data_IF_116555554430
#
_entry.id   IF_116555554430
#
_cell.length_a   1.000
_cell.length_b   1.000
_cell.length_c   1.000
_cell.angle_alpha   90.00
_cell.angle_beta   90.00
_cell.angle_gamma   90.00
#
_symmetry.space_group_name_H-M   'P 1'
#
loop_
_entity.id
_entity.type
_entity.pdbx_description
1 polymer ?
#
# COMPACT_ATOMS: atom_id res chain seq x y z
N UNK A 1 30.98 -30.50 17.92
CA UNK A 1 29.75 -30.05 16.92
C UNK A 1 28.28 -30.33 18.46
N UNK A 2 27.99 -28.96 18.01
CA UNK A 2 26.59 -29.05 18.55
C UNK A 2 25.69 -29.04 17.80
N UNK A 3 24.25 -30.24 18.22
CA UNK A 3 23.00 -30.39 17.58
C UNK A 3 22.32 -30.92 18.30
N UNK A 4 20.29 -30.91 18.55
CA UNK A 4 19.68 -30.80 19.20
C UNK A 4 19.38 -29.68 20.17
N UNK A 5 19.77 -30.29 21.42
CA UNK A 5 19.80 -29.42 22.44
C UNK A 5 20.96 -29.23 22.88
N UNK A 6 22.15 -29.13 22.47
CA UNK A 6 23.38 -29.12 22.64
C UNK A 6 23.65 -27.42 22.59
N UNK A 7 23.81 -26.58 23.96
CA UNK A 7 24.10 -25.35 24.01
C UNK A 7 26.20 -25.24 24.68
N UNK A 8 26.62 -24.66 23.93
CA UNK A 8 28.15 -24.12 24.23
C UNK A 8 28.27 -23.07 24.40
N UNK A 9 28.46 -22.16 25.59
CA UNK A 9 28.76 -21.12 26.49
C UNK A 9 30.25 -20.73 26.42
N UNK A 10 30.51 -20.03 25.36
CA UNK A 10 31.99 -19.31 25.31
C UNK A 10 32.12 -18.42 26.09
N UNK A 11 32.85 -18.46 27.39
CA UNK A 11 32.93 -17.38 28.71
C UNK A 11 34.23 -16.11 28.27
N UNK A 12 33.59 -15.13 29.36
CA UNK A 12 34.90 -13.85 28.75
C UNK A 12 36.27 -14.65 29.18
N UNK A 13 37.39 -14.01 28.56
CA UNK A 13 38.75 -14.78 28.15
C UNK A 13 38.89 -15.87 28.03
N UNK A 14 37.99 -17.04 27.18
CA UNK A 14 38.00 -17.87 26.65
C UNK A 14 38.16 -18.24 25.20
N UNK A 15 38.15 -19.57 24.84
CA UNK A 15 37.73 -19.48 23.44
C UNK A 15 37.57 -20.75 23.03
N UNK A 16 37.08 -20.98 22.12
CA UNK A 16 36.23 -22.18 21.04
C UNK A 16 36.84 -22.23 20.03
N UNK A 17 37.34 -23.08 19.40
CA UNK A 17 37.80 -23.17 17.88
C UNK A 17 37.36 -24.18 17.25
N UNK A 18 37.17 -24.56 15.92
CA UNK A 18 36.28 -25.56 14.87
C UNK A 18 35.34 -26.04 15.44
N UNK A 19 34.09 -25.02 16.08
CA UNK A 19 32.85 -24.92 15.91
C UNK A 19 31.86 -25.41 14.77
N UNK A 20 31.25 -26.63 14.43
CA UNK A 20 30.09 -26.92 13.67
C UNK A 20 29.38 -26.95 14.50
N UNK A 21 27.95 -25.96 14.33
CA UNK A 21 26.38 -25.84 14.63
C UNK A 21 25.58 -26.18 14.16
N UNK A 22 24.63 -27.71 14.10
CA UNK A 22 23.96 -27.96 13.38
C UNK A 22 22.47 -27.74 13.92
N UNK A 23 21.25 -28.52 13.54
CA UNK A 23 19.92 -28.24 13.75
C UNK A 23 19.82 -28.44 15.58
N UNK A 24 19.08 -27.32 15.99
CA UNK A 24 18.84 -27.01 17.12
C UNK A 24 20.21 -26.74 18.28
N UNK A 25 21.25 -27.00 18.19
CA UNK A 25 22.62 -26.66 18.21
C UNK A 25 22.96 -25.14 18.48
N UNK A 26 23.43 -24.41 19.42
CA UNK A 26 23.24 -23.34 20.20
C UNK A 26 25.00 -23.07 20.39
N UNK A 27 25.35 -21.97 19.94
CA UNK A 27 27.30 -21.41 20.15
C UNK A 27 26.61 -19.97 20.69
N UNK A 28 26.74 -19.46 22.40
CA UNK A 28 26.61 -18.25 22.49
C UNK A 28 27.71 -17.85 22.96
N UNK A 29 28.70 -16.88 22.31
CA UNK A 29 30.02 -15.78 22.36
C UNK A 29 29.61 -14.68 23.57
N UNK A 30 30.12 -14.82 24.79
CA UNK A 30 29.99 -13.75 25.51
C UNK A 30 30.62 -12.17 25.00
N UNK A 31 30.72 -11.56 26.38
CA UNK A 31 31.74 -10.19 26.30
C UNK A 31 33.40 -10.72 26.23
N UNK A 32 34.41 -10.54 25.55
CA UNK A 32 35.50 -11.09 25.83
C UNK A 32 36.13 -12.29 25.44
N UNK A 33 34.67 -12.95 25.13
CA UNK A 33 35.36 -14.27 24.61
C UNK A 33 35.43 -14.33 23.20
N UNK A 34 36.14 -15.71 22.78
CA UNK A 34 36.51 -15.81 21.62
C UNK A 34 36.05 -16.80 20.61
N UNK A 35 35.45 -16.98 19.53
CA UNK A 35 35.72 -18.36 18.82
C UNK A 35 36.14 -18.00 17.17
N UNK A 36 36.94 -18.73 16.59
CA UNK A 36 37.31 -18.83 15.18
C UNK A 36 36.94 -20.26 14.77
N UNK A 37 37.01 -20.37 13.67
CA UNK A 37 36.42 -21.18 12.89
C UNK A 37 34.63 -21.67 13.31
N UNK A 38 33.91 -21.20 12.99
CA UNK A 38 32.17 -21.56 13.08
C UNK A 38 31.86 -22.16 12.04
N UNK A 39 31.53 -23.08 11.42
CA UNK A 39 29.93 -23.40 10.87
C UNK A 39 28.69 -23.43 10.90
N UNK A 40 28.17 -22.59 10.63
CA UNK A 40 26.94 -22.80 11.08
C UNK A 40 26.16 -23.55 9.63
N UNK A 41 25.19 -24.63 9.88
CA UNK A 41 24.31 -25.48 9.29
C UNK A 41 22.91 -25.20 9.67
N UNK A 42 22.10 -25.55 8.97
CA UNK A 42 20.95 -25.34 8.77
C UNK A 42 20.33 -25.60 10.26
N UNK A 43 19.45 -24.74 10.35
CA UNK A 43 19.08 -25.23 11.87
C UNK A 43 20.06 -24.88 13.44
N UNK A 44 21.12 -24.12 12.90
CA UNK A 44 22.05 -24.07 14.12
C UNK A 44 21.62 -22.97 14.46
N UNK A 45 22.37 -22.16 15.78
CA UNK A 45 22.64 -20.91 16.05
C UNK A 45 23.49 -20.39 16.97
N UNK A 46 24.16 -19.28 16.23
CA UNK A 46 25.70 -18.74 16.97
C UNK A 46 24.86 -16.85 17.39
N UNK A 47 24.80 -16.95 18.59
CA UNK A 47 24.92 -16.21 19.47
C UNK A 47 25.86 -15.21 19.86
N UNK A 48 26.29 -14.16 19.51
CA UNK A 48 27.88 -13.50 19.95
C UNK A 48 26.84 -11.68 20.74
N UNK A 49 27.34 -11.95 21.73
CA UNK A 49 27.00 -10.99 22.63
C UNK A 49 27.66 -9.70 22.63
N UNK A 50 27.12 -8.47 23.42
CA UNK A 50 28.02 -7.16 23.08
C UNK A 50 29.11 -7.75 23.58
N UNK A 51 30.67 -7.46 22.77
CA UNK A 51 31.63 -7.24 23.20
C UNK A 51 32.38 -8.87 23.13
N UNK A 52 31.53 -9.82 22.23
CA UNK A 52 32.36 -11.02 21.83
C UNK A 52 32.67 -10.80 20.18
N UNK A 53 33.81 -11.88 20.40
CA UNK A 53 34.54 -12.12 19.14
C UNK A 53 34.49 -13.25 18.20
N UNK A 54 33.63 -13.50 17.10
CA UNK A 54 33.85 -14.54 16.23
C UNK A 54 34.02 -13.99 15.02
N UNK A 55 35.44 -15.23 14.40
CA UNK A 55 36.24 -15.10 13.37
C UNK A 55 35.85 -16.26 12.70
N UNK A 56 35.75 -15.99 11.27
CA UNK A 56 35.46 -17.00 10.13
C UNK A 56 34.93 -17.89 10.38
N UNK A 57 33.67 -17.44 10.08
CA UNK A 57 32.23 -17.34 10.57
C UNK A 57 31.70 -18.31 9.26
N UNK A 58 31.33 -19.45 8.89
CA UNK A 58 30.83 -19.85 7.51
C UNK A 58 29.38 -20.10 7.76
N UNK A 59 28.22 -18.84 7.28
CA UNK A 59 26.99 -19.44 7.60
C UNK A 59 26.73 -20.22 6.40
N UNK A 60 26.29 -21.41 6.57
CA UNK A 60 25.30 -22.11 5.37
C UNK A 60 24.00 -21.57 5.30
N UNK A 61 23.13 -21.89 4.46
CA UNK A 61 21.43 -21.54 3.92
C UNK A 61 21.07 -22.60 5.38
N UNK A 62 19.92 -21.27 6.33
CA UNK A 62 19.06 -21.89 7.25
C UNK A 62 20.08 -21.94 8.85
N UNK A 63 21.07 -21.31 8.50
CA UNK A 63 21.81 -21.15 9.70
C UNK A 63 21.51 -19.73 10.49
N UNK A 64 21.33 -19.42 11.74
CA UNK A 64 20.89 -18.51 12.19
C UNK A 64 22.08 -17.73 12.89
N UNK A 65 22.16 -15.85 12.46
CA UNK A 65 23.08 -15.07 13.57
C UNK A 65 22.20 -14.86 14.23
N UNK A 66 22.49 -14.49 16.00
CA UNK A 66 21.91 -13.36 16.78
C UNK A 66 23.34 -12.57 17.04
N UNK A 67 22.80 -11.23 16.23
CA UNK A 67 23.91 -10.43 17.03
C UNK A 67 23.44 -8.75 17.28
N UNK A 68 24.52 -7.79 17.41
CA UNK A 68 24.27 -6.85 17.87
C UNK A 68 25.39 -5.51 17.15
N UNK A 69 25.52 -4.89 16.51
CA UNK A 69 26.08 -3.48 16.18
C UNK A 69 26.70 -2.67 17.08
N UNK A 70 26.81 -3.33 18.57
CA UNK A 70 27.87 -2.50 19.67
C UNK A 70 28.80 -2.36 19.06
N UNK A 71 29.42 -1.30 19.34
CA UNK A 71 31.23 -0.88 19.29
C UNK A 71 32.35 -2.09 19.75
N UNK A 72 31.85 -2.98 20.89
CA UNK A 72 32.78 -3.93 21.14
C UNK A 72 32.67 -5.65 20.29
N UNK A 73 31.70 -5.53 19.59
CA UNK A 73 30.91 -6.67 18.49
C UNK A 73 32.00 -6.48 17.76
N UNK A 74 32.57 -8.03 17.76
CA UNK A 74 33.47 -8.24 16.68
C UNK A 74 33.33 -9.69 15.56
N UNK A 75 32.53 -9.42 14.59
CA UNK A 75 32.08 -11.07 13.43
C UNK A 75 32.65 -10.72 12.55
N UNK A 76 32.75 -11.69 11.96
CA UNK A 76 33.78 -11.97 10.38
C UNK A 76 33.50 -13.00 10.01
N UNK A 77 32.70 -13.53 9.04
CA UNK A 77 32.79 -14.35 7.89
C UNK A 77 32.61 -14.00 6.70
N UNK A 78 32.06 -15.67 5.64
CA UNK A 78 31.05 -15.67 4.72
C UNK A 78 29.59 -15.89 5.02
N UNK A 79 28.61 -15.52 4.34
CA UNK A 79 27.41 -15.06 4.40
C UNK A 79 26.68 -16.97 3.36
N UNK A 80 25.44 -17.29 3.87
CA UNK A 80 24.89 -18.01 3.09
C UNK A 80 24.89 -18.08 1.08
N UNK A 81 25.46 -16.31 1.00
CA UNK A 81 25.26 -16.58 -0.26
C UNK A 81 26.98 -16.31 -1.14
N UNK A 82 27.54 -16.77 -0.08
CA UNK A 82 29.37 -16.74 -1.00
C UNK A 82 29.92 -15.37 -0.63
N UNK A 83 29.47 -14.51 -0.07
CA UNK A 83 29.84 -13.15 0.10
C UNK A 83 30.19 -12.53 1.81
N UNK A 84 31.64 -12.02 1.58
CA UNK A 84 32.21 -11.59 2.80
C UNK A 84 31.18 -10.92 3.65
N UNK A 85 31.28 -11.21 4.88
CA UNK A 85 30.13 -10.26 6.07
C UNK A 85 30.93 -9.95 7.15
N UNK A 86 30.62 -8.75 7.90
CA UNK A 86 31.31 -8.03 9.37
C UNK A 86 30.36 -7.52 10.10
N UNK A 87 30.22 -7.71 11.23
CA UNK A 87 29.96 -6.49 12.31
C UNK A 87 30.87 -6.16 12.90
N UNK A 88 31.30 -5.00 12.68
CA UNK A 88 32.89 -4.14 13.70
C UNK A 88 32.32 -3.01 13.58
N UNK A 89 33.69 -2.13 14.21
CA UNK A 89 33.27 -1.01 14.90
C UNK A 89 32.32 -0.17 14.58
N UNK A 90 30.99 -0.77 14.85
CA UNK A 90 29.18 -0.28 15.03
C UNK A 90 28.68 -0.08 13.99
N UNK A 91 29.29 -1.03 12.97
CA UNK A 91 28.72 -1.00 11.45
C UNK A 91 28.44 -2.71 11.38
N UNK A 92 27.21 -3.30 10.56
CA UNK A 92 27.73 -4.37 9.92
C UNK A 92 26.77 -4.12 8.37
N UNK A 93 27.68 -5.17 7.76
CA UNK A 93 28.00 -5.11 6.19
C UNK A 93 27.71 -6.91 5.84
N UNK A 94 26.59 -6.53 5.08
CA UNK A 94 26.11 -8.39 4.41
C UNK A 94 25.63 -9.51 4.69
N UNK A 95 25.42 -8.90 6.14
CA UNK A 95 24.64 -9.43 7.22
C UNK A 95 23.23 -10.08 6.41
N UNK A 96 23.16 -11.56 6.60
CA UNK A 96 21.84 -12.42 6.40
C UNK A 96 21.09 -13.15 7.06
N UNK A 97 20.08 -12.99 7.40
CA UNK A 97 19.38 -13.05 8.61
C UNK A 97 18.36 -14.04 8.34
N UNK A 98 18.01 -15.47 8.65
CA UNK A 98 17.48 -16.36 8.37
C UNK A 98 16.96 -17.23 9.55
N UNK A 99 16.40 -18.19 9.50
CA UNK A 99 16.02 -18.79 10.75
C UNK A 99 15.87 -18.69 12.46
N UNK A 100 15.15 -17.68 12.10
CA UNK A 100 15.10 -16.76 13.90
C UNK A 100 16.87 -16.15 14.10
N UNK A 101 17.65 -15.90 13.28
CA UNK A 101 18.73 -15.10 12.70
C UNK A 101 18.05 -13.44 13.26
N UNK A 102 18.64 -12.63 14.21
CA UNK A 102 18.05 -10.84 14.46
C UNK A 102 19.20 -10.47 14.56
N UNK A 103 19.13 -9.05 14.33
CA UNK A 103 20.18 -7.76 14.42
C UNK A 103 20.25 -7.06 15.04
N UNK A 104 20.24 -6.41 15.79
CA UNK A 104 19.83 -5.11 16.59
C UNK A 104 21.07 -4.10 16.12
N UNK A 105 19.93 -3.10 15.28
CA UNK A 105 21.12 -1.89 15.32
C UNK A 105 21.06 -0.91 15.69
N UNK A 106 21.74 -0.74 16.98
CA UNK A 106 21.91 0.47 18.08
C UNK A 106 21.77 1.71 17.74
N UNK A 107 21.70 2.97 18.42
CA UNK A 107 21.69 3.62 17.99
C UNK A 107 23.24 4.11 17.72
N UNK A 108 23.63 5.20 16.98
CA UNK A 108 24.71 5.82 16.25
C UNK A 108 25.64 4.90 15.30
N UNK A 109 25.30 3.42 15.19
CA UNK A 109 25.53 2.63 14.59
C UNK A 109 24.73 2.00 13.41
N UNK A 110 25.17 1.70 12.09
CA UNK A 110 24.31 1.36 10.56
C UNK A 110 24.52 0.17 10.42
N UNK A 111 23.87 -0.92 9.82
CA UNK A 111 23.65 -2.03 9.00
C UNK A 111 23.27 -1.52 7.29
N UNK A 112 24.59 -2.22 6.11
CA UNK A 112 24.74 -1.59 5.08
C UNK A 112 23.87 -3.43 4.35
N UNK A 113 23.27 -3.30 3.68
CA UNK A 113 23.34 -4.51 2.67
C UNK A 113 22.84 -5.81 3.50
N UNK A 114 22.22 -5.48 4.46
CA UNK A 114 21.44 -6.88 5.31
C UNK A 114 20.42 -7.13 4.26
N UNK A 115 20.42 -8.98 4.22
CA UNK A 115 19.38 -9.70 3.72
C UNK A 115 18.95 -10.13 4.60
N UNK A 116 17.54 -10.20 4.69
CA UNK A 116 16.27 -10.73 5.52
C UNK A 116 15.33 -11.66 4.62
N UNK A 117 15.74 -12.84 5.15
CA UNK A 117 15.30 -14.31 4.61
C UNK A 117 13.81 -14.66 5.60
N UNK A 118 13.21 -15.74 5.60
CA UNK A 118 11.69 -16.46 6.58
C UNK A 118 12.71 -16.40 7.41
N UNK A 119 11.62 -15.90 8.80
CA UNK A 119 11.89 -15.30 10.22
C UNK A 119 13.53 -14.92 10.96
N UNK A 120 14.00 -14.67 9.57
CA UNK A 120 15.27 -13.63 9.78
C UNK A 120 14.43 -11.71 10.26
N UNK A 121 15.27 -11.10 11.29
CA UNK A 121 14.52 -10.11 11.71
C UNK A 121 15.76 -9.01 11.84
N UNK A 122 15.40 -8.12 11.40
CA UNK A 122 16.20 -6.66 12.08
C UNK A 122 15.24 -5.73 12.60
N UNK A 123 16.03 -5.67 14.10
CA UNK A 123 15.84 -4.16 14.78
C UNK A 123 16.09 -3.00 14.58
N UNK A 124 16.09 -1.88 14.27
CA UNK A 124 16.76 -0.85 13.66
C UNK A 124 16.27 0.08 14.43
N UNK A 125 17.44 0.57 15.80
CA UNK A 125 17.50 2.03 16.51
C UNK A 125 18.94 2.98 15.73
N UNK A 126 19.38 2.42 15.49
CA UNK A 126 20.29 3.29 14.50
C UNK A 126 19.82 3.81 12.85
N UNK A 127 20.71 3.41 12.12
CA UNK A 127 20.34 3.70 10.39
C UNK A 127 20.55 2.15 9.84
N UNK A 128 19.82 1.97 8.96
CA UNK A 128 19.92 0.84 7.81
C UNK A 128 19.75 1.63 6.13
N UNK A 129 20.87 0.79 5.51
CA UNK A 129 20.80 1.24 4.05
C UNK A 129 20.96 0.17 3.09
N UNK A 130 19.81 -0.21 2.03
CA UNK A 130 19.99 -1.06 1.20
C UNK A 130 19.46 -2.93 1.82
N UNK A 131 18.82 -2.56 2.97
CA UNK A 131 18.35 -3.57 3.00
C UNK A 131 17.15 -4.49 2.48
N UNK A 132 17.22 -5.64 2.07
CA UNK A 132 16.85 -6.98 1.41
C UNK A 132 15.61 -7.06 2.32
N UNK A 133 14.16 -7.42 2.24
CA UNK A 133 13.38 -8.15 2.86
C UNK A 133 12.94 -9.14 1.45
N UNK A 134 13.42 -10.54 1.69
CA UNK A 134 12.85 -11.87 1.39
C UNK A 134 11.04 -11.75 1.88
N UNK A 135 10.67 -12.78 1.20
CA UNK A 135 9.26 -13.46 2.15
C UNK A 135 9.53 -14.14 3.66
N UNK A 136 8.57 -13.44 4.50
CA UNK A 136 8.77 -13.71 5.79
C UNK A 136 9.96 -13.20 6.90
N UNK A 137 10.64 -12.29 5.74
CA UNK A 137 11.81 -12.05 6.65
C UNK A 137 11.11 -10.25 7.17
N UNK A 138 11.43 -9.96 8.28
CA UNK A 138 10.54 -8.75 9.25
C UNK A 138 11.72 -7.33 9.12
N UNK A 139 11.23 -6.51 9.43
CA UNK A 139 12.45 -5.60 9.74
C UNK A 139 11.59 -4.34 10.26
N UNK A 140 11.76 -3.92 11.47
CA UNK A 140 11.22 -3.02 12.24
C UNK A 140 12.23 -1.57 12.72
N UNK A 141 11.82 0.22 12.28
CA UNK A 141 12.52 0.91 12.35
C UNK A 141 11.89 1.30 13.22
N UNK A 142 12.78 1.70 14.38
CA UNK A 142 11.61 2.22 15.73
C UNK A 142 12.26 4.05 15.82
N UNK A 143 11.41 4.43 16.47
CA UNK A 143 11.53 6.14 16.64
C UNK A 143 12.78 6.48 16.77
N UNK A 144 12.98 7.37 15.91
CA UNK A 144 14.22 7.99 15.38
C UNK A 144 15.22 7.45 15.07
N UNK A 145 15.17 6.38 14.33
CA UNK A 145 15.78 5.31 13.37
C UNK A 145 15.21 6.05 11.84
N UNK A 146 16.49 5.58 11.05
CA UNK A 146 16.37 6.03 9.69
C UNK A 146 16.43 4.48 8.91
N UNK A 147 15.80 4.72 7.70
CA UNK A 147 16.24 3.27 7.00
C UNK A 147 16.30 3.49 5.67
N UNK A 148 17.06 3.12 4.75
CA UNK A 148 17.38 4.06 3.15
C UNK A 148 17.47 3.15 2.68
N UNK A 149 16.37 2.67 1.14
CA UNK A 149 16.38 2.19 0.26
C UNK A 149 16.15 0.85 0.33
N UNK A 150 15.49 0.61 1.50
CA UNK A 150 15.25 -0.97 1.34
C UNK A 150 14.19 -1.72 0.90
N UNK A 151 14.41 -2.94 -0.10
CA UNK A 151 13.62 -3.16 -1.25
C UNK A 151 13.17 -4.49 -0.45
N UNK A 152 11.66 -4.03 -0.67
CA UNK A 152 10.59 -5.36 -0.20
C UNK A 152 10.05 -6.33 -1.48
N UNK A 153 10.40 -7.59 -0.85
CA UNK A 153 10.41 -8.67 -1.70
C UNK A 153 9.44 -9.73 -1.28
N UNK A 154 8.28 -9.36 -0.71
CA UNK A 154 7.56 -10.64 -0.02
C UNK A 154 7.61 -10.21 1.95
N UNK A 155 8.61 -10.05 1.93
CA UNK A 155 8.95 -9.39 3.39
C UNK A 155 7.94 -8.45 4.18
N UNK A 156 8.24 -8.27 5.32
CA UNK A 156 7.31 -6.69 5.88
C UNK A 156 7.92 -6.17 6.47
N UNK A 157 8.14 -4.71 6.15
CA UNK A 157 8.79 -3.09 7.10
C UNK A 157 8.09 -2.75 7.69
N UNK A 158 7.43 -2.53 9.32
CA UNK A 158 7.53 -1.69 10.23
C UNK A 158 8.52 -0.41 10.29
N UNK A 159 7.25 0.26 10.29
CA UNK A 159 8.32 1.93 10.62
C UNK A 159 7.42 3.01 11.84
N UNK A 160 8.06 3.20 12.13
CA UNK A 160 7.78 4.02 13.40
C UNK A 160 8.77 5.19 14.03
N UNK A 161 9.99 4.83 12.87
CA UNK A 161 10.70 6.06 12.23
C UNK A 161 10.60 6.73 11.72
N UNK A 162 11.37 6.90 10.95
CA UNK A 162 12.09 7.23 9.44
C UNK A 162 12.22 6.13 8.13
N UNK A 163 11.50 6.15 6.63
CA UNK A 163 12.05 5.11 5.67
C UNK A 163 11.89 5.87 4.58
N UNK A 164 12.94 6.15 4.27
CA UNK A 164 13.28 6.68 2.49
C UNK A 164 13.66 5.82 1.37
N UNK A 165 13.04 6.25 -0.08
CA UNK A 165 13.49 5.55 -0.91
C UNK A 165 13.01 3.69 -0.99
N UNK A 166 12.16 3.17 -0.46
CA UNK A 166 11.55 2.12 -0.24
C UNK A 166 10.95 1.52 -1.55
N UNK A 167 11.42 0.64 -1.83
CA UNK A 167 10.78 -0.31 -3.00
C UNK A 167 10.16 -1.41 -2.42
N UNK A 168 8.50 -1.40 -2.89
CA UNK A 168 8.00 -2.72 -2.22
C UNK A 168 7.44 -3.14 -4.16
N UNK A 169 8.35 -4.50 -4.14
CA UNK A 169 8.10 -5.23 -5.33
C UNK A 169 7.02 -6.20 -4.93
N UNK A 170 7.16 -6.42 -3.75
CA UNK A 170 6.26 -7.56 -2.98
C UNK A 170 6.50 -7.37 -1.44
N UNK A 171 4.93 -7.66 -0.98
CA UNK A 171 5.49 -7.92 0.34
C UNK A 171 4.45 -6.47 1.12
N UNK A 172 5.36 -5.58 2.38
CA UNK A 172 4.01 -4.68 3.05
C UNK A 172 5.27 -4.09 3.63
N UNK A 173 4.90 -2.84 3.65
CA UNK A 173 5.36 -1.33 4.49
C UNK A 173 4.41 -0.74 5.08
N UNK A 174 4.63 -1.19 6.41
CA UNK A 174 3.60 -0.61 7.59
C UNK A 174 4.20 0.56 8.10
N UNK A 175 3.51 1.83 7.71
CA UNK A 175 3.63 3.15 8.47
C UNK A 175 2.91 3.33 9.63
N UNK A 176 3.21 3.24 10.80
CA UNK A 176 2.82 2.86 12.03
C UNK A 176 3.19 4.07 12.97
N UNK A 177 2.38 5.73 13.17
CA UNK A 177 2.90 7.06 13.83
C UNK A 177 4.53 7.25 13.39
N UNK A 178 5.24 6.46 12.25
CA UNK A 178 6.48 6.93 11.50
C UNK A 178 6.30 7.91 10.16
N UNK A 179 7.28 8.28 9.34
CA UNK A 179 7.37 8.63 8.19
C UNK A 179 7.80 8.00 7.45
N UNK A 180 7.43 8.24 5.97
CA UNK A 180 8.53 7.81 4.52
C UNK A 180 8.16 8.70 3.80
N UNK A 181 9.55 8.56 2.99
CA UNK A 181 9.14 9.41 1.80
C UNK A 181 9.61 8.92 0.97
N UNK A 182 9.05 9.19 -0.49
CA UNK A 182 9.65 8.85 -1.69
C UNK A 182 9.46 7.23 -2.01
N UNK A 183 8.26 6.68 -1.35
CA UNK A 183 8.28 5.28 -1.57
C UNK A 183 7.49 5.21 -2.91
N UNK A 184 8.32 3.95 -3.18
CA UNK A 184 7.92 2.86 -4.76
C UNK A 184 7.33 1.85 -4.58
N UNK A 185 5.86 1.81 -5.08
CA UNK A 185 4.89 0.75 -5.04
C UNK A 185 4.73 0.40 -6.27
N UNK A 186 5.66 -0.67 -6.53
CA UNK A 186 5.90 -1.11 -7.45
C UNK A 186 4.63 -2.91 -7.95
N UNK A 187 4.49 -3.22 -6.26
CA UNK A 187 3.57 -4.33 -6.19
C UNK A 187 3.52 -4.30 -4.66
N UNK A 188 2.75 -5.32 -4.37
CA UNK A 188 2.90 -5.14 -2.92
C UNK A 188 1.84 -4.08 -2.16
N UNK A 189 1.97 -4.17 -0.65
CA UNK A 189 1.13 -3.04 -0.38
C UNK A 189 2.06 -2.10 0.26
N UNK A 190 1.54 -0.44 0.73
CA UNK A 190 2.28 0.17 1.75
C UNK A 190 0.83 0.90 2.89
N UNK A 191 0.78 0.45 3.62
CA UNK A 191 -0.32 0.51 5.08
C UNK A 191 -0.03 2.12 5.78
N UNK A 192 -0.77 2.87 5.51
CA UNK A 192 -0.50 3.94 6.61
C UNK A 192 -1.46 4.56 7.56
N UNK A 193 -1.05 4.09 8.87
CA UNK A 193 -2.28 4.04 9.81
C UNK A 193 -1.62 4.96 11.72
N UNK A 194 -2.50 4.89 12.30
CA UNK A 194 -2.20 5.44 13.51
C UNK A 194 -1.02 6.82 13.52
N UNK A 195 -1.22 8.10 13.22
CA UNK A 195 -0.52 9.00 12.71
C UNK A 195 0.72 8.86 11.91
N UNK A 196 0.84 7.84 11.17
CA UNK A 196 1.75 7.89 10.58
C UNK A 196 1.37 8.34 8.99
N UNK A 197 2.45 8.63 8.24
CA UNK A 197 2.40 10.10 7.25
C UNK A 197 3.47 9.01 6.12
N UNK A 198 2.84 9.33 5.05
CA UNK A 198 3.69 9.00 3.61
C UNK A 198 3.48 9.88 3.09
N UNK A 199 4.65 10.39 2.30
CA UNK A 199 5.14 11.70 1.64
C UNK A 199 5.31 11.29 -0.17
N UNK A 200 4.91 11.87 -0.82
CA UNK A 200 5.72 11.77 -2.45
C UNK A 200 5.33 10.10 -2.52
N UNK A 201 4.31 9.30 -1.87
CA UNK A 201 4.60 7.70 -2.80
C UNK A 201 4.00 7.58 -4.08
N UNK A 202 4.76 7.14 -5.09
CA UNK A 202 4.70 6.28 -6.47
C UNK A 202 3.98 5.21 -6.86
N UNK A 203 2.78 5.64 -6.91
CA UNK A 203 1.87 4.00 -6.94
C UNK A 203 1.78 3.31 -8.43
N UNK A 204 3.10 3.24 -8.96
CA UNK A 204 3.02 2.35 -10.23
C UNK A 204 2.03 1.24 -10.51
N UNK A 205 1.98 0.08 -9.30
CA UNK A 205 1.16 -1.14 -9.40
C UNK A 205 1.06 -1.03 -8.14
N UNK A 206 0.36 -2.19 -7.51
CA UNK A 206 0.22 -2.07 -5.99
C UNK A 206 -0.67 -1.93 -5.40
N UNK A 207 -0.98 -1.58 -4.21
CA UNK A 207 -1.78 -0.43 -3.01
C UNK A 207 -0.87 0.22 -2.21
N UNK A 208 -1.84 1.26 -2.15
CA UNK A 208 -1.37 2.38 -0.90
C UNK A 208 -2.95 2.19 0.37
N UNK A 209 -2.97 1.70 1.47
CA UNK A 209 -3.80 1.74 2.09
C UNK A 209 -4.10 3.14 3.15
N UNK A 210 -4.87 3.89 3.17
CA UNK A 210 -4.76 4.98 4.22
C UNK A 210 -6.04 4.95 5.27
N UNK A 211 -5.00 4.19 6.82
CA UNK A 211 -6.26 3.65 7.37
C UNK A 211 -6.77 4.65 8.48
N UNK A 212 -7.48 4.35 9.36
CA UNK A 212 -8.08 5.57 10.26
C UNK A 212 -7.01 6.05 10.93
N UNK A 213 -6.79 7.65 10.98
CA UNK A 213 -5.21 8.36 11.08
C UNK A 213 -4.42 8.71 10.47
N UNK A 214 -4.34 7.81 9.40
CA UNK A 214 -3.09 8.07 8.14
C UNK A 214 -3.36 8.85 7.60
N UNK A 215 -2.33 9.56 7.00
CA UNK A 215 -1.97 10.71 6.06
C UNK A 215 -1.06 10.19 5.14
N UNK A 216 -1.58 10.39 3.96
CA UNK A 216 -0.87 10.66 2.75
C UNK A 216 -0.69 11.85 1.99
N UNK A 217 0.29 12.48 1.62
CA UNK A 217 0.74 13.32 0.77
C UNK A 217 1.21 13.97 -0.28
N UNK A 218 1.02 14.17 -1.37
CA UNK A 218 1.48 13.94 -2.52
C UNK A 218 1.91 12.24 -3.43
N UNK A 219 0.97 11.74 -3.22
CA UNK A 219 0.76 10.43 -3.59
C UNK A 219 0.73 10.70 -5.33
N UNK A 220 1.02 10.00 -6.27
CA UNK A 220 1.19 9.77 -7.31
C UNK A 220 0.60 7.96 -7.87
N UNK A 221 -0.77 8.20 -8.67
CA UNK A 221 -0.88 7.21 -8.97
C UNK A 221 -0.81 6.71 -10.04
N UNK A 222 -0.33 6.12 -10.95
CA UNK A 222 0.00 5.85 -12.27
C UNK A 222 -0.82 4.60 -13.07
N UNK A 223 -0.78 3.37 -11.70
CA UNK A 223 -1.26 2.06 -12.56
C UNK A 223 -1.92 1.12 -11.15
N UNK A 224 -1.15 1.13 -9.47
CA UNK A 224 -1.81 1.04 -9.01
C UNK A 224 -2.94 2.01 -7.84
N UNK A 225 -3.32 1.33 -7.17
CA UNK A 225 -4.32 1.99 -6.52
C UNK A 225 -4.40 2.73 -5.05
N UNK A 226 -4.99 3.77 -5.00
CA UNK A 226 -4.81 4.45 -3.29
C UNK A 226 -5.97 4.21 -3.20
N UNK A 227 -6.44 3.79 -2.05
CA UNK A 227 -7.46 3.15 -0.88
C UNK A 227 -7.64 4.36 0.24
N UNK A 228 -8.21 4.87 0.28
CA UNK A 228 -8.84 5.87 1.75
C UNK A 228 -9.47 5.78 2.19
N UNK A 229 -9.71 4.49 3.72
CA UNK A 229 -10.47 4.19 4.87
C UNK A 229 -10.76 5.31 5.56
N UNK A 230 -12.37 4.87 6.21
CA UNK A 230 -12.73 5.43 7.49
C UNK A 230 -11.74 6.26 8.07
N UNK A 231 -11.81 7.55 8.63
CA UNK A 231 -10.73 8.55 8.98
C UNK A 231 -9.30 8.54 8.68
N UNK A 232 -9.02 7.92 7.47
CA UNK A 232 -8.02 8.44 6.39
C UNK A 232 -8.06 9.55 5.89
N UNK A 233 -6.68 10.14 5.53
CA UNK A 233 -6.98 11.42 4.75
C UNK A 233 -5.44 11.35 3.73
N UNK A 234 -5.75 11.62 2.63
CA UNK A 234 -5.28 11.66 1.28
C UNK A 234 -5.00 13.10 0.61
N UNK A 235 -4.10 14.02 0.92
CA UNK A 235 -3.75 15.26 0.14
C UNK A 235 -2.61 15.40 -0.89
N UNK A 236 -3.20 16.29 -1.75
CA UNK A 236 -2.56 16.18 -2.98
C UNK A 236 -2.13 15.21 -3.85
N UNK A 237 -3.13 14.22 -3.83
CA UNK A 237 -2.61 13.32 -4.98
C UNK A 237 -3.14 13.82 -6.57
N UNK A 238 -2.03 12.76 -7.41
CA UNK A 238 -2.19 12.69 -8.57
C UNK A 238 -2.64 11.78 -9.32
N UNK A 239 -3.66 12.04 -9.78
CA UNK A 239 -4.39 10.67 -10.20
C UNK A 239 -4.44 10.90 -11.79
N UNK A 240 -3.37 9.57 -12.13
CA UNK A 240 -2.94 9.61 -13.44
C UNK A 240 -3.82 8.32 -14.22
N UNK A 241 -3.56 8.65 -15.74
CA UNK A 241 -4.10 7.42 -16.30
C UNK A 241 -3.93 6.16 -16.11
N UNK A 242 -4.59 5.36 -15.92
CA UNK A 242 -4.62 3.96 -14.93
C UNK A 242 -4.70 3.94 -13.75
N UNK A 243 -4.36 4.98 -13.14
CA UNK A 243 -4.31 5.07 -11.70
C UNK A 243 -5.84 4.81 -10.90
N UNK A 244 -5.82 4.77 -9.86
CA UNK A 244 -7.57 4.50 -8.96
C UNK A 244 -7.47 4.83 -7.48
N UNK A 245 -8.25 6.08 -7.36
CA UNK A 245 -8.29 6.28 -6.17
C UNK A 245 -9.72 6.06 -5.89
N UNK A 246 -9.73 4.88 -4.31
CA UNK A 246 -11.14 4.78 -3.81
C UNK A 246 -11.08 5.38 -2.60
N UNK A 247 -12.27 6.29 -2.76
CA UNK A 247 -12.27 7.01 -1.19
C UNK A 247 -13.44 6.55 -0.85
N UNK A 248 -13.50 5.71 0.43
CA UNK A 248 -14.53 4.99 0.78
C UNK A 248 -15.71 5.82 2.13
N UNK A 249 -16.14 5.74 2.27
CA UNK A 249 -17.01 6.20 3.87
C UNK A 249 -16.51 6.49 4.97
N UNK A 250 -16.76 8.04 4.82
CA UNK A 250 -15.93 8.84 5.85
C UNK A 250 -14.17 8.92 5.66
N UNK A 251 -14.09 8.02 4.41
CA UNK A 251 -12.56 8.64 4.28
C UNK A 251 -12.68 10.42 3.89
N UNK A 252 -11.21 10.58 3.53
CA UNK A 252 -11.33 12.51 3.23
C UNK A 252 -10.17 12.40 2.23
N UNK A 253 -10.22 12.53 1.05
CA UNK A 253 -9.32 12.91 -0.32
C UNK A 253 -9.24 14.55 -0.69
N UNK A 254 -8.53 15.10 -0.76
CA UNK A 254 -8.30 17.12 -0.88
C UNK A 254 -7.23 17.16 -1.51
N UNK A 255 -7.61 18.18 -2.86
CA UNK A 255 -6.54 18.86 -3.45
C UNK A 255 -5.80 17.80 -4.62
N UNK A 256 -6.90 16.76 -5.07
CA UNK A 256 -6.93 16.30 -5.57
C UNK A 256 -6.42 16.65 -7.34
N UNK A 257 -5.92 16.39 -8.03
CA UNK A 257 -4.96 16.31 -9.42
C UNK A 257 -5.88 15.45 -10.78
N UNK A 258 -6.75 15.00 -11.26
CA UNK A 258 -7.54 14.25 -11.82
C UNK A 258 -7.06 13.99 -12.91
N UNK A 259 -6.41 13.58 -13.87
CA UNK A 259 -6.12 13.29 -15.21
C UNK A 259 -7.31 12.77 -16.12
N UNK A 260 -7.38 12.80 -17.10
CA UNK A 260 -8.64 12.24 -17.92
C UNK A 260 -8.92 11.11 -18.45
N UNK A 261 -8.42 10.07 -17.81
CA UNK A 261 -8.62 8.57 -17.68
C UNK A 261 -8.17 8.06 -16.05
N UNK A 262 -7.91 9.15 -15.40
CA UNK A 262 -7.78 8.58 -13.88
C UNK A 262 -9.35 8.21 -13.12
N UNK A 263 -9.13 6.60 -13.04
CA UNK A 263 -10.33 6.50 -12.20
C UNK A 263 -10.50 6.76 -10.42
N UNK A 264 -11.47 7.70 -10.39
CA UNK A 264 -12.00 7.99 -9.31
C UNK A 264 -13.46 7.30 -8.83
N UNK A 265 -12.90 6.68 -7.51
CA UNK A 265 -14.26 5.67 -7.07
C UNK A 265 -14.22 6.14 -5.54
N UNK A 266 -16.08 6.90 -5.32
CA UNK A 266 -16.21 7.31 -4.89
C UNK A 266 -17.48 6.92 -4.43
N UNK A 267 -18.08 7.49 -2.78
CA UNK A 267 -19.09 7.60 -2.50
C UNK A 267 -19.91 8.87 -1.51
N UNK A 268 -21.11 9.56 -1.95
CA UNK A 268 -21.53 10.84 -1.00
C UNK A 268 -21.38 10.59 0.23
N UNK A 269 -21.40 9.73 0.87
CA UNK A 269 -20.45 9.21 2.70
C UNK A 269 -19.49 9.28 2.80
N UNK A 270 -18.84 9.55 1.50
CA UNK A 270 -17.10 10.15 2.26
C UNK A 270 -16.77 11.31 2.98
N UNK A 271 -16.35 11.84 3.54
CA UNK A 271 -16.04 13.18 4.52
C UNK A 271 -15.84 14.18 3.80
N UNK A 272 -14.78 14.13 3.28
CA UNK A 272 -14.73 14.85 1.73
C UNK A 272 -14.24 14.07 0.85
N UNK A 273 -14.31 14.81 -0.61
CA UNK A 273 -13.36 14.60 -1.88
C UNK A 273 -13.48 15.98 -2.75
N UNK A 274 -12.25 16.50 -2.52
CA UNK A 274 -12.36 17.88 -3.09
C UNK A 274 -10.92 17.84 -4.79
N UNK A 275 -10.86 18.36 -5.57
CA UNK A 275 -9.47 18.61 -6.70
C UNK A 275 -10.32 19.10 -7.79
N UNK A 276 -9.29 19.22 -8.96
CA UNK A 276 -9.19 19.69 -10.06
C UNK A 276 -8.64 18.63 -11.13
N UNK A 277 -10.09 18.50 -12.04
CA UNK A 277 -9.75 17.56 -13.19
C UNK A 277 -9.32 18.56 -14.79
N UNK A 278 -8.45 17.26 -15.34
CA UNK A 278 -7.05 17.92 -16.33
C UNK A 278 -7.88 19.14 -17.21
N UNK A 279 -9.15 19.54 -17.19
CA UNK A 279 -9.97 20.35 -17.86
C UNK A 279 -9.91 22.06 -17.64
N UNK A 280 -9.37 21.80 -15.93
CA UNK A 280 -9.37 22.71 -14.90
C UNK A 280 -10.59 23.14 -14.05
N UNK A 281 -11.70 22.33 -14.22
CA UNK A 281 -13.04 21.86 -13.43
C UNK A 281 -12.97 21.54 -12.46
N UNK A 282 -13.28 22.34 -10.83
CA UNK A 282 -13.22 21.70 -10.03
C UNK A 282 -14.26 21.05 -9.95
N UNK A 283 -13.96 20.12 -8.55
CA UNK A 283 -14.64 19.06 -8.49
C UNK A 283 -14.72 18.75 -6.88
N UNK A 284 -15.75 18.85 -6.44
CA UNK A 284 -16.49 18.33 -4.58
C UNK A 284 -17.43 16.92 -4.24
N UNK A 285 -17.08 16.39 -3.11
CA UNK A 285 -18.02 15.51 -2.60
C UNK A 285 -17.82 16.48 -1.00
N UNK A 286 -18.79 17.06 -0.53
CA UNK A 286 -19.10 17.64 0.95
C UNK A 286 -20.47 17.66 0.94
N UNK A 287 -20.72 16.89 2.57
CA UNK A 287 -22.22 16.85 2.90
C UNK A 287 -22.72 16.75 2.01
N UNK A 288 -22.66 15.59 1.40
CA UNK A 288 -23.67 14.09 1.18
C UNK A 288 -23.86 15.18 -0.37
N UNK A 289 -22.92 15.99 -0.76
CA UNK A 289 -23.63 16.32 -2.36
C UNK A 289 -22.29 16.34 -3.24
N UNK A 290 -21.98 15.63 -4.04
CA UNK A 290 -21.73 15.64 -5.49
C UNK A 290 -21.29 16.63 -6.25
N UNK A 291 -20.87 17.37 -7.33
CA UNK A 291 -20.73 18.59 -8.14
C UNK A 291 -19.28 17.68 -8.93
N UNK A 292 -19.77 18.23 -10.13
CA UNK A 292 -18.76 18.24 -11.45
C UNK A 292 -17.56 16.55 -11.42
N UNK A 293 -18.28 15.67 -10.85
CA UNK A 293 -17.56 14.62 -10.51
C UNK A 293 -17.10 13.83 -12.40
N UNK A 294 -15.80 13.86 -12.45
CA UNK A 294 -15.55 13.19 -14.03
C UNK A 294 -15.44 11.71 -13.05
N UNK A 295 -16.02 10.21 -14.12
CA UNK A 295 -16.33 9.30 -13.79
C UNK A 295 -15.89 8.70 -14.86
N UNK A 296 -14.42 7.90 -15.61
CA UNK A 296 -13.88 7.36 -16.22
C UNK A 296 -12.95 5.81 -15.93
N UNK A 297 -13.17 5.02 -17.15
CA UNK A 297 -11.66 4.03 -16.91
C UNK A 297 -11.92 3.40 -15.92
N UNK A 298 -13.19 3.18 -14.75
CA UNK A 298 -13.48 2.54 -14.22
C UNK A 298 -13.99 2.97 -12.93
N UNK A 299 -14.28 4.25 -12.88
CA UNK A 299 -14.56 5.44 -11.83
C UNK A 299 -15.84 5.24 -11.57
N UNK A 300 -16.12 5.19 -10.18
CA UNK A 300 -17.56 5.17 -10.09
C UNK A 300 -17.91 5.90 -8.50
N UNK A 301 -19.28 6.97 -8.95
CA UNK A 301 -19.90 7.64 -8.02
C UNK A 301 -20.95 6.60 -7.73
N UNK A 302 -21.13 6.82 -6.30
CA UNK A 302 -22.26 5.90 -5.58
C UNK A 302 -23.04 6.65 -4.76
N UNK A 303 -24.38 7.58 -5.15
CA UNK A 303 -25.29 8.40 -4.94
C UNK A 303 -25.87 7.89 -3.81
N UNK A 304 -25.92 7.95 -2.01
CA UNK A 304 -26.10 7.20 -1.74
C UNK A 304 -27.55 8.10 -0.75
N UNK A 305 -28.22 7.29 -0.68
CA UNK A 305 -29.71 7.83 -0.03
C UNK A 305 -29.83 8.95 0.98
N UNK A 306 -30.68 9.67 0.44
CA UNK A 306 -30.98 11.43 0.78
C UNK A 306 -29.74 12.11 0.58
N UNK A 307 -29.06 11.76 -0.29
CA UNK A 307 -27.94 12.41 -0.45
C UNK A 307 -28.00 12.89 -2.41
N UNK A 308 -26.81 14.05 -3.22
CA UNK A 308 -27.47 14.46 -4.01
C UNK A 308 -26.00 14.26 -5.00
N UNK A 309 -26.25 13.99 -6.33
CA UNK A 309 -25.37 14.72 -7.37
C UNK A 309 -25.16 15.87 -8.29
N UNK A 310 -24.82 16.74 -8.84
CA UNK A 310 -24.70 17.57 -9.91
C UNK A 310 -23.83 17.68 -10.60
N UNK A 311 -23.64 17.57 -12.19
CA UNK A 311 -23.40 17.79 -13.18
C UNK A 311 -22.44 16.75 -13.21
N UNK A 312 -22.40 15.27 -13.23
CA UNK A 312 -21.85 14.11 -13.14
C UNK A 312 -21.26 14.12 -14.45
N UNK A 313 -20.21 14.11 -14.92
CA UNK A 313 -19.94 13.59 -16.59
C UNK A 313 -19.24 12.43 -16.39
N UNK A 314 -19.81 11.06 -17.24
CA UNK A 314 -19.33 9.75 -17.49
C UNK A 314 -19.08 9.30 -18.62
N UNK A 315 -17.59 9.47 -18.43
CA UNK A 315 -17.07 9.10 -19.89
C UNK A 315 -17.12 7.75 -19.78
N UNK A 316 -16.62 6.62 -20.94
CA UNK A 316 -16.38 5.65 -21.10
C UNK A 316 -15.53 4.80 -20.02
N UNK A 317 -16.16 3.39 -19.71
CA UNK A 317 -15.67 2.77 -18.58
C UNK A 317 -16.44 3.47 -17.49
N UNK A 318 -16.50 4.74 -16.88
CA UNK A 318 -17.17 5.27 -15.69
C UNK A 318 -18.91 4.99 -15.31
N UNK A 319 -18.92 5.02 -14.27
CA UNK A 319 -20.19 5.07 -13.59
C UNK A 319 -20.64 5.46 -12.71
N UNK A 320 -21.97 6.13 -12.69
CA UNK A 320 -22.83 6.46 -11.54
C UNK A 320 -23.71 5.76 -10.92
N UNK A 321 -24.00 5.20 -9.82
CA UNK A 321 -25.09 4.66 -9.11
C UNK A 321 -25.67 5.53 -8.23
N UNK A 322 -26.83 5.81 -8.57
CA UNK A 322 -27.99 6.38 -7.88
C UNK A 322 -28.80 5.71 -6.90
N UNK A 323 -28.77 5.77 -5.89
CA UNK A 323 -29.43 5.00 -4.92
C UNK A 323 -30.43 5.26 -4.62
N UNK A 324 -31.74 4.22 -4.01
CA UNK A 324 -33.07 4.96 -3.72
C UNK A 324 -33.24 5.85 -2.91
N UNK A 325 -33.60 7.13 -2.87
CA UNK A 325 -33.87 8.20 -2.07
C UNK A 325 -32.56 9.13 -2.69
N UNK A 326 -32.00 8.87 -3.46
CA UNK A 326 -31.04 9.62 -3.91
C UNK A 326 -31.49 10.42 -5.09
N UNK A 327 -31.04 11.80 -5.62
CA UNK A 327 -31.36 12.78 -6.41
C UNK A 327 -29.79 12.77 -7.26
N UNK A 328 -29.46 12.42 -8.30
CA UNK A 328 -28.53 13.33 -9.55
C UNK A 328 -29.56 14.25 -10.74
N UNK A 329 -28.75 15.41 -10.49
CA UNK A 329 -28.69 16.11 -11.46
C UNK A 329 -28.00 16.38 -12.44
N UNK A 330 -28.15 16.31 -13.78
CA UNK A 330 -27.65 17.20 -15.14
C UNK A 330 -26.07 16.33 -15.27
N UNK A 331 -26.59 14.72 -15.01
CA UNK A 331 -25.46 13.69 -15.67
C UNK A 331 -25.23 13.80 -17.47
N UNK A 332 -24.20 13.67 -17.54
CA UNK A 332 -24.05 13.92 -19.09
C UNK A 332 -23.04 12.49 -18.96
N UNK A 333 -23.57 11.44 -20.03
CA UNK A 333 -23.11 10.35 -20.59
C UNK A 333 -22.79 10.18 -21.76
N UNK A 334 -21.44 9.92 -21.61
CA UNK A 334 -20.68 9.49 -22.85
C UNK A 334 -19.78 8.41 -23.24
N UNK A 335 -20.59 7.28 -23.31
CA UNK A 335 -19.86 5.91 -23.66
C UNK A 335 -19.99 5.35 -21.61
N UNK A 336 -20.58 6.32 -20.70
CA UNK A 336 -20.49 5.69 -19.51
C UNK A 336 -21.60 5.02 -19.37
N UNK A 337 -21.87 4.91 -17.86
CA UNK A 337 -23.32 4.71 -17.50
C UNK A 337 -24.09 5.18 -16.26
N UNK A 338 -25.44 5.33 -16.17
CA UNK A 338 -26.21 5.79 -15.36
C UNK A 338 -26.80 4.68 -14.60
N UNK A 339 -27.10 3.98 -13.23
CA UNK A 339 -27.57 3.49 -12.80
C UNK A 339 -28.99 3.97 -11.84
N UNK A 340 -29.64 4.06 -11.96
CA UNK A 340 -31.25 4.82 -11.24
C UNK A 340 -31.77 4.11 -10.87
N UNK A 341 -31.68 3.53 -9.00
CA UNK A 341 -32.59 2.87 -8.16
C UNK A 341 -33.44 4.68 -7.45
N UNK A 342 -33.05 5.38 -7.54
CA UNK A 342 -33.38 6.69 -7.23
C UNK A 342 -34.22 7.79 -7.85
N UNK A 343 -33.81 9.02 -8.01
CA UNK A 343 -34.43 10.28 -8.76
C UNK A 343 -33.21 10.43 -10.41
N UNK A 344 -33.22 10.31 -11.03
CA UNK A 344 -32.33 11.09 -12.08
C UNK A 344 -32.96 12.20 -12.77
N UNK A 345 -32.54 13.33 -13.22
CA UNK A 345 -33.32 14.67 -13.26
C UNK A 345 -32.15 15.38 -14.70
N UNK A 346 -32.99 15.57 -15.33
CA UNK A 346 -31.79 16.22 -16.60
C UNK A 346 -30.64 15.42 -17.25
N UNK A 347 -30.71 14.17 -17.40
CA UNK A 347 -29.52 13.48 -17.96
C UNK A 347 -29.76 13.28 -19.34
N UNK A 348 -28.20 13.84 -19.71
CA UNK A 348 -28.16 14.17 -21.06
C UNK A 348 -27.48 12.66 -21.64
N UNK A 349 -27.98 11.85 -22.67
CA UNK A 349 -27.56 10.61 -23.10
C UNK A 349 -26.83 10.70 -24.31
N UNK A 350 -25.06 10.78 -24.65
CA UNK A 350 -24.44 10.46 -25.83
C UNK A 350 -24.23 9.69 -26.81
N UNK A 351 -23.45 9.43 -27.21
CA UNK A 351 -22.72 8.21 -28.25
C UNK A 351 -22.37 7.59 -26.99
N UNK A 352 -22.72 5.92 -27.46
CA UNK A 352 -22.39 4.65 -25.90
C UNK A 352 -22.96 5.09 -24.66
N UNK A 353 -23.17 6.20 -24.31
CA UNK A 353 -24.22 6.49 -23.16
C UNK A 353 -25.12 5.25 -22.39
N UNK A 354 -25.17 4.96 -21.75
CA UNK A 354 -26.74 4.00 -20.84
C UNK A 354 -27.15 4.79 -19.81
N UNK A 355 -28.38 5.11 -19.81
CA UNK A 355 -29.08 5.54 -18.30
C UNK A 355 -30.06 4.18 -18.18
N UNK A 356 -29.79 3.10 -16.89
CA UNK A 356 -30.35 2.44 -17.15
C UNK A 356 -31.09 2.31 -15.71
N UNK A 357 -32.81 2.79 -15.41
CA UNK A 357 -33.94 3.37 -14.67
C UNK A 357 -34.34 1.72 -13.96
N UNK A 358 -33.81 1.63 -12.80
CA UNK A 358 -33.80 0.13 -12.18
C UNK A 358 -35.68 0.33 -11.62
N UNK A 359 -36.37 -0.98 -11.25
CA UNK A 359 -37.41 -0.53 -10.29
C UNK A 359 -37.77 0.27 -9.53
N UNK A 360 -38.89 1.19 -9.39
CA UNK A 360 -38.80 2.03 -8.85
C UNK A 360 -37.99 3.49 -8.88
N UNK A 361 -37.25 3.33 -9.82
CA UNK A 361 -36.22 4.46 -10.02
C UNK A 361 -36.94 5.62 -11.34
N UNK A 362 -36.57 6.93 -10.83
CA UNK A 362 -37.16 7.72 -12.15
C UNK A 362 -36.35 8.32 -12.58
N UNK A 363 -36.88 8.64 -14.04
CA UNK A 363 -35.51 9.31 -14.69
C UNK A 363 -36.77 10.51 -15.31
N UNK A 364 -36.28 11.69 -15.24
CA UNK A 364 -37.24 12.63 -15.53
C UNK A 364 -36.12 13.87 -16.56
N UNK A 365 -36.73 14.31 -17.23
CA UNK A 365 -36.08 15.09 -18.76
C UNK A 365 -35.10 14.37 -19.26
N UNK A 366 -34.79 13.04 -19.29
CA UNK A 366 -33.58 12.52 -20.11
C UNK A 366 -33.62 13.04 -21.64
N UNK A 367 -32.54 13.71 -21.67
CA UNK A 367 -32.20 13.59 -23.19
C UNK A 367 -31.53 12.68 -23.69
N UNK A 368 -31.72 12.23 -25.14
CA UNK A 368 -30.86 11.04 -25.76
C UNK A 368 -31.11 11.83 -27.14
N UNK A 369 -29.40 11.66 -27.69
CA UNK A 369 -28.94 12.05 -28.27
C UNK A 369 -28.71 10.81 -29.74
N UNK A 370 -28.15 11.04 -30.24
CA UNK A 370 -27.81 9.78 -31.37
C UNK A 370 -26.78 8.71 -30.75
N UNK A 371 -27.20 7.69 -31.10
CA UNK A 371 -26.24 6.42 -29.84
C UNK A 371 -26.35 6.06 -29.05
N UNK A 372 -27.07 7.37 -28.33
CA UNK A 372 -27.74 6.80 -26.64
C UNK A 372 -28.71 6.07 -26.19
N UNK A 373 -28.46 5.33 -25.05
CA UNK A 373 -29.65 4.62 -24.58
C UNK A 373 -30.11 4.99 -23.51
N UNK A 374 -31.48 5.19 -23.39
CA UNK A 374 -32.43 4.86 -22.07
C UNK A 374 -32.91 3.18 -21.90
N UNK A 375 -32.87 2.95 -20.83
CA UNK A 375 -33.39 1.79 -20.74
C UNK A 375 -34.29 1.82 -19.54
N UNK A 376 -35.16 1.22 -19.67
CA UNK A 376 -36.51 1.50 -18.85
C UNK A 376 -36.67 0.01 -17.88
N UNK A 377 -36.39 -0.04 -16.89
CA UNK A 377 -37.09 -1.19 -16.66
C UNK A 377 -38.36 -1.77 -16.08
N UNK A 378 -38.49 -2.92 -15.63
CA UNK A 378 -40.16 -3.08 -14.98
C UNK A 378 -40.51 -2.22 -13.38
N UNK A 379 -41.25 -1.42 -13.76
CA UNK A 379 -41.96 -0.57 -12.75
C UNK A 379 -40.66 0.66 -12.74
N UNK A 380 -40.33 1.08 -13.38
CA UNK A 380 -39.77 2.09 -13.37
C UNK A 380 -40.11 3.11 -13.94
N UNK A 381 -40.01 4.47 -14.08
CA UNK A 381 -40.68 5.36 -14.72
C UNK A 381 -39.69 6.08 -15.10
N UNK A 382 -40.40 7.03 -16.67
CA UNK A 382 -39.20 7.78 -17.51
C UNK A 382 -40.44 9.09 -17.76
N UNK A 383 -40.40 10.07 -17.41
CA UNK A 383 -41.29 11.19 -17.85
C UNK A 383 -40.02 12.54 -18.13
N UNK A 384 -41.27 13.33 -19.61
CA UNK A 384 -40.17 14.11 -20.00
C UNK A 384 -39.44 13.94 -20.99
N UNK A 385 -39.23 12.62 -21.47
CA UNK A 385 -38.22 12.02 -22.30
C UNK A 385 -38.21 12.98 -23.66
N UNK A 386 -36.95 13.17 -24.06
CA UNK A 386 -36.27 13.72 -25.24
C UNK A 386 -35.70 12.92 -26.15
N UNK A 387 -36.04 12.39 -26.98
CA UNK A 387 -36.22 11.53 -27.83
C UNK A 387 -35.52 11.90 -29.28
N UNK A 388 -33.72 12.14 -29.66
CA UNK A 388 -33.39 12.81 -30.78
C UNK A 388 -33.35 11.35 -31.96
N UNK A 389 -33.39 12.00 -33.32
CA UNK A 389 -32.81 10.58 -34.44
C UNK A 389 -31.78 10.09 -33.80
N UNK A 390 -31.92 8.61 -34.09
CA UNK A 390 -30.53 7.51 -33.74
C UNK A 390 -30.46 7.27 -32.16
N UNK A 391 -31.19 8.12 -31.51
CA UNK A 391 -30.86 7.62 -29.80
C UNK A 391 -32.40 6.45 -29.76
N UNK A 392 -31.62 5.34 -28.98
CA UNK A 392 -32.37 4.34 -28.44
C UNK A 392 -33.26 4.48 -27.04
N UNK A 393 -34.52 4.18 -26.94
CA UNK A 393 -35.54 4.12 -25.90
C UNK A 393 -35.94 2.17 -26.30
N UNK A 394 -35.41 2.04 -24.65
CA UNK A 394 -35.56 0.25 -24.43
C UNK A 394 -36.74 0.38 -23.29
N UNK A 395 -37.88 -0.43 -23.20
CA UNK A 395 -38.49 -0.55 -22.23
C UNK A 395 -38.78 -2.05 -21.53
N UNK A 396 -38.65 -2.71 -21.14
CA UNK A 396 -39.27 -3.81 -20.60
C UNK A 396 -40.27 -3.90 -19.81
N UNK A 397 -41.55 -4.67 -20.71
CA UNK A 397 -42.81 -4.38 -20.14
C UNK A 397 -43.38 -5.96 -19.50
N UNK A 398 -43.12 -6.15 -18.46
CA UNK A 398 -43.91 -7.32 -17.77
C UNK A 398 -44.88 -5.74 -16.63
N UNK A 399 -45.99 -6.19 -17.51
CA UNK A 399 -46.98 -5.20 -16.59
C UNK A 399 -47.54 -4.68 -17.80
N UNK A 400 -48.93 -4.87 -18.73
CA UNK A 400 -49.03 -4.16 -19.58
C UNK A 400 -50.24 -2.98 -19.47
N UNK A 401 -50.02 -2.10 -20.33
CA UNK A 401 -51.18 -0.70 -20.60
C UNK A 401 -52.67 -1.27 -19.88
#
# INVERSE_FOLDING_TARGET
MLENTGELTVVAKTSAKNTTVDAGGKLIVQKEAKTDTTRLNNGGVLEVQDGGEAKHVEQQSGGALIASTTSGTLIKGTNSYGDAFYIRNSEAKNVVLENAGSLTVVTGSRAVDTIINANGKMDVYGKDVGTVLNSAGTQTIYASATSDKANIKGGKQTVYGLATEANIESGEQIVDGGSTEKTHINGGTQTVQNYGKAINTDIVSGLQQIMANGTAEGSIINGGSQVVNEGGLAENSVLNDGGTLDVREKGSATEIQQSSQGALVATTRATRVTGTRADGVAFSIEQGAANNILLANGGVLTVESDTSSDKTQVNTGGREIVKTKATATGTTLTGGEQIVEGVANETTINDGGIQTVSANGEAIKTKINEGGTLTVNDNGKATDIVQNSGAALQTSTANGI
#
